data_IF_540766298100
#
_entry.id   IF_540766298100
#
_cell.length_a   1.000
_cell.length_b   1.000
_cell.length_c   1.000
_cell.angle_alpha   90.00
_cell.angle_beta   90.00
_cell.angle_gamma   90.00
#
_symmetry.space_group_name_H-M   'P 1'
#
loop_
_entity.id
_entity.type
_entity.pdbx_description
1 polymer ?
#
# COMPACT_ATOMS: atom_id res chain seq x y z
N UNK A 1 19.35 -133.19 -30.01
CA UNK A 1 20.29 -133.11 -29.91
C UNK A 1 21.04 -131.99 -28.92
N UNK A 2 20.75 -131.63 -27.79
CA UNK A 2 21.38 -131.37 -26.66
C UNK A 2 23.15 -132.40 -27.07
N UNK A 3 24.10 -131.81 -26.11
CA UNK A 3 25.28 -132.26 -26.07
C UNK A 3 26.41 -132.48 -27.21
N UNK A 4 27.09 -130.78 -28.16
CA UNK A 4 27.72 -131.49 -28.62
C UNK A 4 28.48 -129.54 -28.99
N UNK A 5 28.14 -128.77 -28.07
CA UNK A 5 29.03 -127.18 -28.44
C UNK A 5 29.23 -126.59 -27.31
N UNK A 6 29.52 -127.43 -26.02
CA UNK A 6 30.13 -127.52 -24.33
C UNK A 6 31.31 -127.51 -24.00
N UNK A 7 31.50 -127.32 -25.33
CA UNK A 7 34.17 -126.98 -25.33
C UNK A 7 34.30 -125.88 -25.56
N UNK A 8 33.55 -124.78 -26.05
CA UNK A 8 34.15 -123.39 -26.35
C UNK A 8 34.18 -122.11 -25.32
N UNK A 9 33.62 -122.68 -24.23
CA UNK A 9 33.06 -121.95 -23.23
C UNK A 9 33.79 -121.77 -21.35
N UNK A 10 35.29 -122.06 -21.96
CA UNK A 10 35.70 -122.76 -20.55
C UNK A 10 37.64 -121.89 -20.64
N UNK A 11 37.36 -121.31 -21.38
CA UNK A 11 39.00 -120.75 -21.29
C UNK A 11 39.20 -119.17 -21.09
N UNK A 12 37.84 -118.33 -21.05
CA UNK A 12 37.98 -116.90 -21.23
C UNK A 12 37.68 -116.19 -20.11
N UNK A 13 37.73 -116.88 -18.52
CA UNK A 13 37.36 -116.25 -17.05
C UNK A 13 38.84 -116.10 -16.63
N UNK A 14 40.09 -116.46 -16.59
CA UNK A 14 41.25 -116.16 -16.02
C UNK A 14 42.11 -115.29 -16.22
N UNK A 15 41.97 -114.02 -17.23
CA UNK A 15 42.68 -112.82 -17.84
C UNK A 15 42.55 -111.45 -16.55
N UNK A 16 41.96 -111.70 -15.03
CA UNK A 16 41.06 -110.46 -14.62
C UNK A 16 42.10 -110.48 -13.11
N UNK A 17 43.52 -111.06 -12.90
CA UNK A 17 43.93 -110.97 -11.64
C UNK A 17 45.05 -109.40 -12.10
N UNK A 18 45.07 -108.30 -11.37
CA UNK A 18 45.94 -107.28 -10.84
C UNK A 18 46.95 -107.71 -10.07
N UNK A 19 48.20 -106.88 -10.11
CA UNK A 19 49.18 -107.29 -8.92
C UNK A 19 48.51 -106.44 -7.86
N UNK A 20 48.70 -107.37 -6.29
CA UNK A 20 48.19 -106.31 -4.99
C UNK A 20 48.95 -104.96 -4.82
N UNK A 21 50.43 -105.17 -5.53
CA UNK A 21 50.36 -103.58 -5.11
C UNK A 21 50.06 -102.16 -6.39
N UNK A 22 49.51 -102.81 -7.55
CA UNK A 22 49.18 -101.75 -8.34
C UNK A 22 47.21 -101.98 -8.10
N UNK A 23 46.77 -102.51 -7.47
CA UNK A 23 45.53 -102.64 -7.13
C UNK A 23 45.51 -101.43 -5.52
N UNK A 24 46.57 -101.87 -4.54
CA UNK A 24 46.50 -100.68 -4.01
C UNK A 24 46.94 -99.38 -4.04
N UNK A 25 47.85 -99.11 -5.46
CA UNK A 25 48.05 -98.01 -5.36
C UNK A 25 46.98 -97.44 -6.38
N UNK A 26 46.37 -97.70 -7.47
CA UNK A 26 45.40 -97.60 -7.99
C UNK A 26 43.67 -97.24 -7.09
N UNK A 27 43.84 -98.06 -5.87
CA UNK A 27 42.74 -97.55 -4.63
C UNK A 27 43.26 -96.55 -4.08
N UNK A 28 44.23 -95.85 -3.90
CA UNK A 28 44.85 -94.88 -2.73
C UNK A 28 44.64 -93.95 -3.62
N UNK A 29 44.82 -93.94 -5.09
CA UNK A 29 44.73 -92.66 -6.68
C UNK A 29 43.71 -92.36 -6.39
N UNK A 30 42.34 -93.04 -6.49
CA UNK A 30 41.12 -93.06 -6.64
C UNK A 30 40.07 -92.49 -5.01
N UNK A 31 41.22 -92.74 -4.16
CA UNK A 31 40.34 -92.50 -2.52
C UNK A 31 40.74 -91.04 -2.95
N UNK A 32 41.82 -90.98 -3.32
CA UNK A 32 42.85 -89.10 -3.17
C UNK A 32 41.42 -88.41 -4.19
N UNK A 33 41.24 -88.92 -5.22
CA UNK A 33 40.53 -88.30 -5.81
C UNK A 33 38.84 -87.92 -5.77
N UNK A 34 38.55 -89.02 -5.02
CA UNK A 34 37.49 -88.79 -4.07
C UNK A 34 37.79 -87.80 -3.54
N UNK A 35 38.28 -87.58 -2.77
CA UNK A 35 38.64 -86.66 -1.52
C UNK A 35 38.58 -85.33 -2.50
N UNK A 36 39.81 -84.96 -2.90
CA UNK A 36 39.70 -83.87 -4.07
C UNK A 36 38.32 -83.40 -4.72
N UNK A 37 37.45 -84.39 -5.36
CA UNK A 37 36.33 -84.11 -5.70
C UNK A 37 35.39 -83.43 -4.84
N UNK A 38 35.22 -84.02 -3.38
CA UNK A 38 34.54 -83.87 -2.46
C UNK A 38 35.11 -82.77 -2.05
N UNK A 39 36.03 -81.96 -1.60
CA UNK A 39 36.91 -80.74 -1.56
C UNK A 39 36.15 -79.58 -2.67
N UNK A 40 36.62 -79.69 -3.81
CA UNK A 40 36.10 -79.18 -4.71
C UNK A 40 34.63 -79.06 -5.29
N UNK A 41 33.80 -79.97 -4.88
CA UNK A 41 32.13 -79.49 -4.55
C UNK A 41 31.98 -78.65 -3.30
N UNK A 42 32.12 -79.14 -2.89
CA UNK A 42 32.20 -78.65 -1.14
C UNK A 42 32.38 -76.59 -1.69
N UNK A 43 34.02 -76.81 -2.09
CA UNK A 43 33.88 -74.95 -2.13
C UNK A 43 33.38 -75.06 -3.86
N UNK A 44 32.76 -75.08 -4.60
CA UNK A 44 31.96 -74.79 -5.42
C UNK A 44 30.33 -74.78 -4.99
N UNK A 45 30.08 -75.50 -4.31
CA UNK A 45 28.91 -74.93 -3.42
C UNK A 45 29.37 -73.76 -2.47
N UNK A 46 30.12 -73.40 -1.49
CA UNK A 46 30.66 -72.51 -0.69
C UNK A 46 30.28 -71.09 -1.38
N UNK A 47 30.74 -71.42 -2.59
CA UNK A 47 31.16 -70.16 -3.32
C UNK A 47 29.49 -69.72 -4.15
N UNK A 48 28.94 -70.63 -4.68
CA UNK A 48 28.01 -70.60 -4.99
C UNK A 48 26.68 -69.83 -4.16
N UNK A 49 26.77 -70.31 -3.10
CA UNK A 49 26.21 -69.69 -1.85
C UNK A 49 26.87 -68.12 -1.76
N UNK A 50 28.07 -67.93 -1.83
CA UNK A 50 28.25 -66.79 -1.79
C UNK A 50 28.31 -65.60 -2.76
N UNK A 51 28.32 -65.92 -4.07
CA UNK A 51 27.66 -65.57 -5.21
C UNK A 51 26.22 -65.49 -5.03
N UNK A 52 25.53 -66.12 -4.62
CA UNK A 52 23.56 -65.93 -4.75
C UNK A 52 24.09 -65.16 -3.26
N UNK A 53 24.62 -64.78 -2.48
CA UNK A 53 24.34 -63.87 -1.15
C UNK A 53 24.98 -62.61 -1.49
N UNK A 54 25.78 -62.18 -2.47
CA UNK A 54 26.06 -60.87 -2.72
C UNK A 54 25.63 -60.58 -3.82
N UNK A 55 24.80 -61.25 -5.05
CA UNK A 55 23.91 -60.69 -5.98
C UNK A 55 22.70 -60.33 -5.33
N UNK A 56 22.28 -60.82 -4.18
CA UNK A 56 20.79 -60.50 -3.79
C UNK A 56 20.88 -58.86 -2.76
N UNK A 57 22.30 -58.44 -2.16
CA UNK A 57 22.84 -57.55 -1.55
C UNK A 57 23.38 -56.45 -2.46
N UNK A 58 23.71 -56.62 -4.09
CA UNK A 58 23.85 -56.11 -4.86
C UNK A 58 22.41 -55.17 -5.47
N UNK A 59 20.88 -56.42 -5.40
CA UNK A 59 20.00 -55.96 -6.28
C UNK A 59 19.44 -55.27 -4.75
N UNK A 60 19.67 -55.63 -3.67
CA UNK A 60 19.01 -54.38 -2.77
C UNK A 60 19.85 -53.26 -2.49
N UNK A 61 21.28 -53.04 -2.72
CA UNK A 61 21.97 -51.70 -2.66
C UNK A 61 21.56 -51.30 -3.88
N UNK A 62 21.51 -51.64 -5.36
CA UNK A 62 20.70 -50.62 -6.31
C UNK A 62 19.10 -50.51 -6.13
N UNK A 63 18.39 -51.47 -5.75
CA UNK A 63 16.54 -50.84 -5.30
C UNK A 63 17.00 -50.09 -4.30
N UNK A 64 17.80 -49.74 -3.26
CA UNK A 64 17.70 -48.39 -1.86
C UNK A 64 18.24 -47.40 -2.72
N UNK A 65 19.40 -47.23 -4.24
CA UNK A 65 19.94 -46.42 -4.59
C UNK A 65 18.57 -45.74 -5.35
N UNK A 66 18.11 -46.61 -6.07
CA UNK A 66 17.08 -46.64 -7.48
C UNK A 66 16.06 -45.68 -6.37
N UNK A 67 15.48 -45.98 -5.06
CA UNK A 67 14.74 -44.99 -4.30
C UNK A 67 15.11 -43.76 -3.68
N UNK A 68 16.50 -43.86 -3.55
CA UNK A 68 16.99 -42.62 -3.09
C UNK A 68 17.06 -41.53 -4.15
N UNK A 69 17.75 -41.86 -5.49
CA UNK A 69 17.46 -40.93 -6.46
C UNK A 69 16.36 -40.71 -7.12
N UNK A 70 14.78 -41.51 -6.89
CA UNK A 70 13.69 -41.08 -6.81
C UNK A 70 12.83 -40.01 -5.85
N UNK A 71 13.68 -40.47 -4.52
CA UNK A 71 13.18 -39.18 -3.73
C UNK A 71 14.13 -37.52 -3.59
N UNK A 72 15.49 -38.25 -4.34
CA UNK A 72 15.61 -36.26 -3.94
C UNK A 72 15.31 -35.66 -5.82
N UNK A 73 14.58 -36.33 -6.77
CA UNK A 73 14.79 -35.83 -7.95
C UNK A 73 12.82 -35.13 -7.46
N UNK A 74 12.28 -36.01 -6.86
CA UNK A 74 10.96 -35.52 -6.12
C UNK A 74 10.98 -34.24 -5.28
N UNK A 75 11.89 -34.07 -4.51
CA UNK A 75 12.88 -33.17 -3.40
C UNK A 75 13.25 -31.80 -4.61
N UNK A 76 13.76 -32.29 -5.80
CA UNK A 76 14.25 -31.08 -6.56
C UNK A 76 13.14 -30.72 -7.23
N UNK A 77 11.90 -31.42 -8.00
CA UNK A 77 11.25 -30.68 -8.79
C UNK A 77 10.33 -29.72 -7.73
N UNK A 78 10.07 -30.67 -6.45
CA UNK A 78 9.44 -29.88 -5.51
C UNK A 78 9.69 -28.22 -5.28
N UNK A 79 11.24 -28.14 -5.07
CA UNK A 79 11.83 -26.76 -4.55
C UNK A 79 12.18 -26.10 -5.59
N UNK A 80 12.33 -26.61 -6.69
CA UNK A 80 12.15 -25.88 -8.27
C UNK A 80 10.59 -24.95 -8.70
N UNK A 81 9.52 -25.64 -8.24
CA UNK A 81 8.37 -25.39 -8.47
C UNK A 81 8.11 -24.32 -7.17
N UNK A 82 8.82 -24.58 -5.89
CA UNK A 82 8.46 -23.45 -5.17
C UNK A 82 9.54 -22.00 -5.41
N UNK A 83 10.54 -22.49 -5.84
CA UNK A 83 11.32 -21.50 -6.60
C UNK A 83 10.88 -20.27 -7.37
N UNK A 84 9.99 -20.79 -8.40
CA UNK A 84 9.12 -20.44 -9.87
C UNK A 84 8.31 -19.57 -8.84
N UNK A 85 7.41 -20.10 -7.88
CA UNK A 85 6.47 -19.25 -7.15
C UNK A 85 6.72 -18.33 -6.42
N UNK A 86 8.06 -18.40 -5.58
CA UNK A 86 8.39 -16.94 -5.16
C UNK A 86 9.54 -16.35 -5.84
N UNK A 87 9.66 -16.59 -7.17
CA UNK A 87 10.30 -15.26 -8.14
C UNK A 87 8.94 -14.53 -8.55
N UNK A 88 7.73 -15.74 -9.03
CA UNK A 88 6.91 -14.58 -9.79
C UNK A 88 6.13 -13.91 -8.42
N UNK A 89 5.92 -14.12 -7.31
CA UNK A 89 5.47 -13.37 -6.26
C UNK A 89 6.02 -12.10 -5.80
N UNK A 90 8.08 -12.38 -6.22
CA UNK A 90 8.66 -11.10 -6.19
C UNK A 90 8.50 -10.29 -7.06
N UNK A 91 8.14 -10.71 -8.20
CA UNK A 91 7.71 -10.03 -9.50
C UNK A 91 6.80 -8.83 -9.06
N UNK A 92 5.61 -9.75 -8.85
CA UNK A 92 4.45 -9.04 -8.55
C UNK A 92 4.01 -7.59 -7.47
N UNK A 93 4.78 -8.08 -6.04
CA UNK A 93 5.05 -7.26 -5.33
C UNK A 93 5.98 -6.27 -5.56
N UNK A 94 7.26 -6.43 -6.68
CA UNK A 94 8.04 -5.29 -6.59
C UNK A 94 6.91 -4.21 -7.56
N UNK A 95 5.85 -4.62 -8.20
CA UNK A 95 5.18 -3.78 -9.68
C UNK A 95 4.30 -3.26 -8.44
N UNK A 96 3.77 -3.53 -7.26
CA UNK A 96 2.93 -3.08 -6.35
C UNK A 96 3.51 -2.03 -5.86
N UNK A 97 4.77 -2.58 -5.36
CA UNK A 97 5.57 -1.55 -4.43
C UNK A 97 5.99 -0.47 -5.51
N UNK A 98 6.04 -0.16 -6.71
CA UNK A 98 6.46 0.67 -7.97
C UNK A 98 5.53 1.48 -8.04
N UNK A 99 4.25 0.75 -7.97
CA UNK A 99 2.73 1.94 -7.79
C UNK A 99 2.48 1.89 -6.82
N UNK A 100 2.72 1.84 -5.62
CA UNK A 100 2.34 2.20 -4.19
C UNK A 100 3.62 3.89 -4.27
N UNK A 101 4.70 3.86 -4.48
CA UNK A 101 5.65 4.65 -4.58
C UNK A 101 5.42 5.89 -5.41
N UNK A 102 4.62 5.58 -6.61
CA UNK A 102 4.29 6.35 -7.69
C UNK A 102 3.12 7.46 -7.21
N UNK A 103 2.05 6.40 -6.49
CA UNK A 103 0.90 6.77 -6.17
C UNK A 103 1.49 7.71 -4.43
N UNK A 104 2.16 7.35 -3.37
CA UNK A 104 2.90 8.59 -2.53
C UNK A 104 3.40 9.74 -3.41
N UNK A 105 4.25 9.57 -4.23
CA UNK A 105 4.48 10.90 -4.72
C UNK A 105 3.94 11.49 -5.39
N UNK A 106 2.32 11.23 -5.94
CA UNK A 106 1.62 12.38 -6.68
C UNK A 106 1.01 12.57 -5.02
N UNK A 107 0.48 12.01 -4.23
CA UNK A 107 -0.09 12.66 -2.72
C UNK A 107 0.45 13.40 -2.38
N UNK A 108 2.01 13.18 -1.99
CA UNK A 108 2.79 14.18 -1.33
C UNK A 108 2.80 15.58 -2.04
N UNK A 109 2.88 15.93 -3.59
CA UNK A 109 2.54 16.66 -4.34
C UNK A 109 1.25 17.95 -4.23
N UNK A 110 0.04 16.50 -3.77
CA UNK A 110 -1.40 17.38 -3.13
C UNK A 110 -1.38 17.95 -2.03
N UNK A 111 -0.36 17.10 -0.89
CA UNK A 111 -0.41 17.79 0.56
C UNK A 111 0.04 18.78 0.60
N UNK A 112 1.60 19.25 -0.33
CA UNK A 112 2.24 20.50 -0.39
C UNK A 112 1.13 21.28 -0.90
N UNK A 113 0.70 21.26 -2.40
CA UNK A 113 -0.56 22.16 -3.03
C UNK A 113 -1.43 22.31 -1.91
N UNK A 114 -1.88 21.83 -1.40
CA UNK A 114 -2.98 22.04 -0.34
C UNK A 114 -2.94 22.66 1.00
N UNK A 115 -1.35 22.71 1.25
CA UNK A 115 -0.84 23.41 2.62
C UNK A 115 -0.47 24.85 2.18
N UNK A 116 0.16 25.01 0.97
CA UNK A 116 0.25 26.12 -0.02
C UNK A 116 -1.57 26.83 0.17
N UNK A 117 -1.78 26.46 -0.32
CA UNK A 117 -3.23 26.87 -0.05
C UNK A 117 -4.42 27.58 0.90
N UNK A 118 -3.82 26.99 1.74
CA UNK A 118 -4.47 27.02 3.27
C UNK A 118 -3.41 28.10 3.82
N UNK A 119 -2.22 28.18 3.84
CA UNK A 119 -1.65 29.36 3.93
C UNK A 119 -2.37 31.02 3.38
N UNK A 120 -2.02 30.38 2.29
CA UNK A 120 -2.69 31.67 1.04
C UNK A 120 -4.06 32.27 1.49
N UNK A 121 -4.80 31.15 2.04
CA UNK A 121 -6.11 31.39 2.44
C UNK A 121 -6.13 32.22 3.96
N UNK A 122 -5.32 31.49 4.97
CA UNK A 122 -5.38 32.62 5.91
C UNK A 122 -4.50 33.49 5.93
N UNK A 123 -3.23 33.90 5.28
CA UNK A 123 -3.20 35.53 5.14
C UNK A 123 -4.38 36.02 4.95
N UNK A 124 -5.14 36.02 3.29
CA UNK A 124 -5.80 36.61 2.95
C UNK A 124 -7.16 37.34 3.97
N UNK A 125 -7.59 35.76 4.77
CA UNK A 125 -8.58 35.84 5.45
C UNK A 125 -8.34 37.00 6.59
N UNK A 126 -6.88 36.96 6.73
CA UNK A 126 -6.40 37.60 7.96
C UNK A 126 -6.52 39.35 7.50
N UNK A 127 -5.86 39.67 6.18
CA UNK A 127 -6.11 40.68 5.45
C UNK A 127 -7.57 41.06 5.48
N UNK A 128 -8.80 40.16 4.86
CA UNK A 128 -9.98 41.22 5.08
C UNK A 128 -10.05 41.25 6.46
N UNK A 129 -9.95 40.86 7.36
CA UNK A 129 -10.35 40.90 8.63
C UNK A 129 -10.11 42.18 9.26
N UNK A 130 -8.71 42.01 9.55
CA UNK A 130 -8.11 43.48 9.87
C UNK A 130 -8.73 44.68 9.12
N UNK A 131 -8.84 44.56 7.47
CA UNK A 131 -9.17 45.71 6.77
C UNK A 131 -10.86 46.05 7.58
N UNK A 132 -11.85 45.28 7.98
CA UNK A 132 -13.15 44.99 8.38
C UNK A 132 -13.16 45.89 9.30
N UNK A 133 -12.00 45.51 10.49
CA UNK A 133 -12.08 46.01 11.96
C UNK A 133 -11.43 47.44 11.97
N UNK A 134 -10.74 47.73 10.73
CA UNK A 134 -10.29 49.20 10.25
C UNK A 134 -11.66 49.43 10.11
N UNK A 135 -12.12 49.68 9.13
CA UNK A 135 -13.57 50.31 8.59
C UNK A 135 -14.58 50.22 9.50
N UNK A 136 -14.83 49.62 10.55
CA UNK A 136 -16.14 49.35 11.64
C UNK A 136 -14.97 50.46 12.66
N UNK A 137 -14.00 50.32 12.62
CA UNK A 137 -13.61 51.24 14.06
C UNK A 137 -13.62 52.95 13.58
N UNK A 138 -13.43 53.12 12.02
CA UNK A 138 -14.11 54.28 11.61
C UNK A 138 -15.23 54.84 11.39
N UNK A 139 -16.20 53.73 11.18
CA UNK A 139 -17.85 54.09 11.19
C UNK A 139 -18.30 54.48 12.66
N UNK A 140 -17.87 53.45 13.49
CA UNK A 140 -18.05 53.81 14.99
C UNK A 140 -17.26 55.33 15.51
N UNK A 141 -15.91 55.55 15.11
CA UNK A 141 -15.61 57.01 15.52
C UNK A 141 -16.37 57.74 15.33
N UNK A 142 -16.67 58.21 13.83
CA UNK A 142 -17.31 58.84 12.97
C UNK A 142 -18.70 59.03 13.67
N UNK A 143 -19.84 58.01 14.19
CA UNK A 143 -20.26 57.85 14.76
C UNK A 143 -20.54 58.47 16.53
N UNK A 144 -19.80 58.49 17.08
CA UNK A 144 -19.09 59.03 17.81
C UNK A 144 -19.28 60.43 17.91
N UNK A 145 -18.15 60.98 16.93
CA UNK A 145 -18.24 62.52 16.70
C UNK A 145 -19.69 63.04 16.48
N UNK A 146 -20.49 62.37 15.40
CA UNK A 146 -21.92 63.23 14.95
C UNK A 146 -22.31 63.18 16.24
N UNK A 147 -22.54 62.26 17.34
CA UNK A 147 -23.36 62.41 18.20
C UNK A 147 -22.76 63.75 19.13
N UNK A 148 -21.72 63.52 19.37
CA UNK A 148 -21.04 64.58 20.37
C UNK A 148 -20.87 65.77 19.67
N UNK A 149 -20.85 66.34 18.50
CA UNK A 149 -20.82 67.78 17.77
C UNK A 149 -22.39 67.57 17.65
N UNK A 150 -23.19 67.21 17.59
CA UNK A 150 -24.27 67.57 16.97
C UNK A 150 -25.38 67.42 18.26
N UNK A 151 -24.64 67.31 19.89
CA UNK A 151 -25.38 66.65 20.67
C UNK A 151 -26.73 67.64 20.80
N UNK A 152 -26.80 69.29 21.20
CA UNK A 152 -28.01 69.77 21.12
C UNK A 152 -28.96 69.75 20.19
N UNK A 153 -29.09 69.66 18.91
CA UNK A 153 -29.44 69.57 17.90
C UNK A 153 -29.98 68.40 18.12
N UNK A 154 -29.95 66.99 18.74
CA UNK A 154 -30.06 65.69 19.15
C UNK A 154 -31.30 65.79 19.95
N UNK A 155 -30.61 66.46 20.92
CA UNK A 155 -31.59 66.92 22.42
C UNK A 155 -32.99 67.83 21.54
N UNK A 156 -32.90 68.46 20.87
CA UNK A 156 -33.79 69.26 20.78
C UNK A 156 -35.10 68.71 19.61
N UNK A 157 -34.46 67.26 19.40
CA UNK A 157 -35.07 66.57 17.96
C UNK A 157 -35.25 66.88 16.89
N UNK A 158 -34.07 68.12 16.57
CA UNK A 158 -33.89 68.71 15.21
C UNK A 158 -33.05 67.46 14.66
N UNK A 159 -31.97 66.68 15.07
CA UNK A 159 -31.63 65.40 14.43
C UNK A 159 -31.50 63.94 14.96
N UNK A 160 -31.31 62.91 14.29
CA UNK A 160 -31.10 61.96 14.54
C UNK A 160 -30.56 61.19 14.13
N UNK A 161 -29.15 60.29 14.62
CA UNK A 161 -28.45 59.13 14.25
C UNK A 161 -28.41 58.17 13.89
N UNK A 162 -28.18 57.02 13.29
CA UNK A 162 -28.58 55.34 13.25
C UNK A 162 -27.60 54.99 13.03
N UNK A 163 -26.98 54.14 13.49
CA UNK A 163 -25.89 53.60 13.09
C UNK A 163 -26.30 51.85 12.82
N UNK A 164 -25.92 51.70 11.27
CA UNK A 164 -25.95 50.15 11.52
C UNK A 164 -24.95 49.35 11.07
N UNK A 165 -24.58 48.14 10.41
CA UNK A 165 -23.50 47.37 10.69
C UNK A 165 -21.96 48.28 9.53
N UNK A 166 -22.95 48.34 8.77
CA UNK A 166 -22.06 49.32 7.41
C UNK A 166 -22.36 50.84 7.21
N UNK A 167 -23.61 51.58 7.37
CA UNK A 167 -23.94 52.42 7.75
C UNK A 167 -24.49 53.51 8.51
N UNK A 168 -24.06 54.42 8.41
CA UNK A 168 -24.34 55.63 9.24
C UNK A 168 -25.51 56.53 8.56
N UNK A 169 -26.70 56.55 9.16
CA UNK A 169 -27.76 57.66 8.60
C UNK A 169 -27.89 58.57 9.53
N UNK A 170 -28.01 59.91 9.23
CA UNK A 170 -27.95 61.35 9.62
C UNK A 170 -29.69 61.97 9.28
N UNK A 171 -30.48 61.98 10.01
CA UNK A 171 -31.81 62.73 9.52
C UNK A 171 -32.14 63.76 10.38
N UNK A 172 -32.29 64.44 9.50
CA UNK A 172 -32.55 66.30 9.80
C UNK A 172 -33.82 66.18 9.75
N UNK A 173 -34.41 67.12 10.21
CA UNK A 173 -35.95 67.61 10.67
C UNK A 173 -36.22 68.36 9.60
N UNK A 174 -36.95 68.47 8.59
CA UNK A 174 -37.12 69.74 7.80
C UNK A 174 -36.86 71.17 8.15
N UNK A 175 -38.01 71.97 9.43
CA UNK A 175 -37.94 72.98 10.15
C UNK A 175 -36.97 73.50 10.11
N UNK A 176 -35.19 73.10 10.81
CA UNK A 176 -33.92 72.72 10.72
C UNK A 176 -33.70 73.79 9.73
N UNK A 177 -33.85 73.24 8.12
CA UNK A 177 -33.23 73.14 6.85
C UNK A 177 -34.01 74.27 6.00
N UNK A 178 -35.42 74.31 5.95
CA UNK A 178 -35.94 75.10 4.84
C UNK A 178 -37.26 75.86 5.88
N UNK A 179 -37.51 76.92 5.31
CA UNK A 179 -38.93 77.26 5.11
C UNK A 179 -40.18 76.76 4.51
N UNK A 180 -41.47 76.64 5.20
CA UNK A 180 -42.25 76.33 4.13
C UNK A 180 -42.88 76.82 3.00
N UNK A 181 -42.23 75.66 1.94
CA UNK A 181 -42.70 75.53 0.63
C UNK A 181 -41.32 76.32 0.22
N UNK A 182 -40.57 76.28 0.80
CA UNK A 182 -38.44 77.09 0.20
C UNK A 182 -37.85 75.57 -0.06
N UNK A 183 -36.88 75.48 -0.79
CA UNK A 183 -35.71 74.57 -1.17
C UNK A 183 -34.58 75.62 -0.49
N UNK A 184 -34.65 76.56 -0.47
CA UNK A 184 -33.05 77.38 -0.05
C UNK A 184 -32.97 77.08 1.71
N UNK A 185 -31.93 76.45 1.88
CA UNK A 185 -31.08 76.18 3.32
C UNK A 185 -31.27 77.37 4.19
N UNK A 186 -31.66 77.23 5.22
CA UNK A 186 -31.85 78.34 6.05
C UNK A 186 -30.45 77.97 6.75
N UNK A 187 -30.01 79.92 6.97
CA UNK A 187 -28.59 79.92 7.51
C UNK A 187 -28.12 78.89 8.61
N UNK A 188 -29.07 78.74 10.00
CA UNK A 188 -28.86 77.68 10.82
C UNK A 188 -28.99 76.61 10.03
N UNK A 189 -29.53 75.94 9.58
CA UNK A 189 -29.37 74.44 8.56
C UNK A 189 -28.05 74.68 8.23
N UNK A 190 -27.49 75.42 7.39
CA UNK A 190 -26.30 75.61 6.74
C UNK A 190 -25.48 75.28 8.01
N UNK A 191 -25.09 75.78 9.00
CA UNK A 191 -23.95 75.63 9.76
C UNK A 191 -23.99 74.06 10.61
N UNK A 192 -25.64 73.57 10.81
CA UNK A 192 -25.67 72.09 11.02
C UNK A 192 -24.96 71.26 9.69
N UNK A 193 -25.19 71.63 8.82
CA UNK A 193 -24.69 70.70 7.07
C UNK A 193 -23.44 71.07 7.42
N UNK A 194 -22.56 71.92 7.70
CA UNK A 194 -21.34 72.24 7.40
C UNK A 194 -20.73 71.14 8.44
N UNK A 195 -21.27 71.11 9.93
CA UNK A 195 -20.28 70.27 10.84
C UNK A 195 -20.31 68.97 10.22
N UNK A 196 -21.80 68.57 9.78
CA UNK A 196 -21.81 66.76 9.47
C UNK A 196 -20.81 67.20 8.50
N UNK A 197 -20.51 67.62 7.41
CA UNK A 197 -19.22 67.90 6.17
C UNK A 197 -18.15 67.61 6.74
N UNK A 198 -17.79 68.28 7.78
CA UNK A 198 -16.32 68.36 8.32
C UNK A 198 -15.92 66.94 9.26
N UNK A 199 -17.08 66.27 9.65
CA UNK A 199 -17.05 65.34 10.13
C UNK A 199 -16.69 64.03 9.31
N UNK A 200 -17.88 64.07 8.07
CA UNK A 200 -18.24 62.95 7.30
C UNK A 200 -16.60 62.97 5.91
N UNK A 201 -16.42 64.35 6.31
CA UNK A 201 -14.69 64.68 5.49
C UNK A 201 -13.39 63.75 5.69
N UNK A 202 -13.34 63.40 6.93
CA UNK A 202 -12.64 62.53 8.28
C UNK A 202 -13.07 60.90 7.80
N UNK A 203 -13.82 60.92 7.07
CA UNK A 203 -14.31 59.42 6.41
C UNK A 203 -14.32 59.04 5.15
N UNK A 204 -13.09 58.27 5.25
CA UNK A 204 -12.36 58.16 3.71
C UNK A 204 -13.26 56.86 2.87
N UNK A 205 -13.18 56.54 1.93
CA UNK A 205 -13.83 55.32 1.16
C UNK A 205 -15.23 54.64 1.39
N UNK A 206 -15.94 56.11 1.34
CA UNK A 206 -17.40 55.85 1.72
C UNK A 206 -18.26 56.63 0.70
N UNK A 207 -19.02 56.08 -0.17
CA UNK A 207 -20.55 57.31 -0.52
C UNK A 207 -20.89 57.32 0.25
N UNK A 208 -21.30 59.11 -0.32
CA UNK A 208 -22.69 59.47 0.21
C UNK A 208 -23.77 59.75 -0.19
N UNK A 209 -25.20 59.72 -0.04
CA UNK A 209 -25.98 59.53 -0.64
C UNK A 209 -26.87 60.30 0.41
N UNK A 210 -27.56 61.83 -0.23
CA UNK A 210 -28.29 62.97 0.15
C UNK A 210 -29.58 62.14 -0.41
N UNK A 211 -30.80 61.87 0.92
CA UNK A 211 -31.90 61.88 0.01
C UNK A 211 -33.00 62.64 0.48
N UNK A 212 -34.12 63.34 -0.04
CA UNK A 212 -35.21 64.41 0.41
C UNK A 212 -36.41 63.63 0.27
N UNK A 213 -37.21 63.84 1.10
CA UNK A 213 -38.32 62.92 1.51
C UNK A 213 -39.49 64.28 1.97
N UNK A 214 -40.64 64.17 1.37
CA UNK A 214 -41.64 65.32 1.50
C UNK A 214 -43.04 64.45 2.04
N UNK A 215 -44.08 65.50 2.72
CA UNK A 215 -45.52 64.85 2.74
C UNK A 215 -45.97 64.65 1.53
N UNK A 216 -47.14 64.02 1.80
CA UNK A 216 -48.39 64.11 0.95
C UNK A 216 -49.33 65.15 0.34
N UNK A 217 -48.78 66.39 1.17
CA UNK A 217 -49.30 67.75 0.89
C UNK A 217 -48.96 68.44 0.09
N UNK A 218 -49.96 68.69 -0.91
CA UNK A 218 -49.63 69.84 -1.91
C UNK A 218 -49.27 71.27 -1.86
N UNK A 219 -47.94 71.55 -2.06
CA UNK A 219 -47.62 73.17 -1.99
C UNK A 219 -48.44 73.83 -2.87
N UNK A 220 -49.14 74.98 -3.07
CA UNK A 220 -49.83 75.26 -4.00
C UNK A 220 -49.09 76.30 -4.89
N UNK A 221 -49.43 76.84 -6.01
CA UNK A 221 -48.33 77.51 -6.68
C UNK A 221 -48.09 79.33 -6.17
#
# INVERSE_FOLDING_TARGET
>A
MKKLLLFLFAVFVLAGCVSTKTYEETLQASEARQQSIDELSTELASQKLEKSALSTELEEVKAAKANEAADLNRRITALEASLEEMEHAGITKNEEITSLQASLANRNKEVEYLTREVERLKIKSGEISSQKEKELSNVKTAYENLVSELKTEIEQGDIRITQALDRLSVNLVEKILFDSGKAEIKPEGLKVISRVGDILKKVEDRQIRVEGHTDNVRIGP
#
